data_IF_779599539121
#
_entry.id   IF_779599539121
#
_cell.length_a   1.000
_cell.length_b   1.000
_cell.length_c   1.000
_cell.angle_alpha   90.00
_cell.angle_beta   90.00
_cell.angle_gamma   90.00
#
_symmetry.space_group_name_H-M   'P 1'
#
loop_
_entity.id
_entity.type
_entity.pdbx_description
1 polymer ?
#
# COMPACT_ATOMS: atom_id res chain seq x y z
N UNK A 1 -2.50 13.04 -27.97
CA UNK A 1 -2.83 13.70 -26.82
C UNK A 1 -1.56 14.37 -26.20
N UNK A 2 -1.42 15.04 -25.92
CA UNK A 2 -0.70 15.71 -25.43
C UNK A 2 -0.09 16.46 -24.12
N UNK A 3 -0.32 15.86 -23.16
CA UNK A 3 -0.16 16.23 -22.14
C UNK A 3 0.95 15.85 -21.36
N UNK A 4 2.05 16.66 -21.24
CA UNK A 4 3.62 16.15 -20.50
C UNK A 4 3.06 15.28 -19.47
N UNK A 5 4.53 14.67 -19.01
CA UNK A 5 4.66 13.90 -18.01
C UNK A 5 4.61 14.82 -16.39
N UNK A 6 3.89 14.47 -15.75
CA UNK A 6 4.22 15.20 -14.52
C UNK A 6 4.66 14.72 -13.19
N UNK A 7 5.89 15.45 -12.39
CA UNK A 7 6.23 14.88 -10.92
C UNK A 7 5.25 15.32 -10.26
N UNK A 8 5.35 14.20 -9.12
CA UNK A 8 4.42 14.55 -7.57
C UNK A 8 5.69 14.55 -7.08
N UNK A 9 6.01 15.33 -6.27
CA UNK A 9 6.76 15.60 -5.08
C UNK A 9 6.14 15.20 -3.70
N UNK A 10 6.95 14.74 -3.29
CA UNK A 10 6.78 13.59 -1.96
C UNK A 10 5.99 14.79 -1.17
N UNK A 11 6.20 16.24 -0.85
CA UNK A 11 5.99 17.50 -0.52
C UNK A 11 3.95 17.44 -1.07
N UNK A 12 3.87 17.40 -1.74
CA UNK A 12 2.90 17.28 -2.76
C UNK A 12 1.61 15.98 -2.54
N UNK A 13 2.22 15.16 -2.08
CA UNK A 13 1.16 13.89 -1.63
C UNK A 13 0.23 14.03 -0.56
N UNK A 14 -0.53 13.87 -0.61
CA UNK A 14 -1.69 13.75 0.09
C UNK A 14 -1.00 12.66 1.86
N UNK A 15 -1.26 12.95 2.77
CA UNK A 15 -0.99 12.30 3.89
C UNK A 15 -1.85 12.27 4.87
N UNK A 16 -2.29 10.77 5.37
CA UNK A 16 -3.03 10.23 6.01
C UNK A 16 -2.59 9.18 6.96
N UNK A 17 -3.06 9.03 7.98
CA UNK A 17 -2.86 7.95 8.44
C UNK A 17 -4.40 6.31 8.80
N UNK A 18 -3.80 5.10 8.56
CA UNK A 18 -5.04 4.49 8.70
C UNK A 18 -4.13 3.09 10.16
N UNK A 19 -5.16 3.85 11.05
CA UNK A 19 -4.62 3.42 12.37
C UNK A 19 -2.91 3.96 12.45
N UNK A 20 -1.93 2.79 12.85
CA UNK A 20 -0.53 3.53 13.20
C UNK A 20 0.23 3.55 11.69
N UNK A 21 -0.48 2.84 10.53
CA UNK A 21 0.03 3.28 9.31
C UNK A 21 -0.12 4.66 8.80
N UNK A 22 1.23 5.00 8.36
CA UNK A 22 1.32 6.55 7.65
C UNK A 22 0.93 6.29 6.68
N UNK A 23 0.62 6.82 5.46
CA UNK A 23 0.19 6.57 4.34
C UNK A 23 0.16 8.22 3.30
N UNK A 24 0.97 7.93 1.70
CA UNK A 24 1.03 9.07 1.20
C UNK A 24 0.08 8.68 0.16
N UNK A 25 -0.87 8.72 -0.50
CA UNK A 25 -1.18 9.41 -1.67
C UNK A 25 -0.70 10.61 -2.90
N UNK A 26 -0.02 9.69 -3.74
CA UNK A 26 0.73 10.42 -4.35
C UNK A 26 -0.12 10.38 -5.65
N UNK A 27 -1.14 9.88 -6.71
CA UNK A 27 -1.29 9.87 -7.61
C UNK A 27 -2.72 8.97 -7.68
N UNK A 28 -3.95 9.54 -7.93
CA UNK A 28 -5.03 9.23 -8.06
C UNK A 28 -5.57 9.78 -9.11
N UNK A 29 -6.36 8.97 -10.30
CA UNK A 29 -6.75 9.20 -11.92
C UNK A 29 -7.59 8.38 -11.79
N UNK A 30 -8.84 8.24 -12.56
CA UNK A 30 -9.71 7.40 -12.83
C UNK A 30 -9.28 5.81 -13.24
N UNK A 31 -8.18 5.90 -13.81
CA UNK A 31 -7.33 4.85 -14.73
C UNK A 31 -6.12 4.05 -13.48
N UNK A 32 -5.76 4.63 -12.14
CA UNK A 32 -4.95 3.81 -11.48
C UNK A 32 -4.78 4.80 -10.10
N UNK A 33 -4.15 4.27 -9.07
CA UNK A 33 -3.74 5.24 -7.64
C UNK A 33 -2.50 5.25 -7.45
N UNK A 34 -1.25 5.27 -6.43
CA UNK A 34 0.25 5.13 -6.41
C UNK A 34 -0.12 5.64 -4.94
N UNK A 35 0.50 4.76 -4.19
CA UNK A 35 1.44 5.99 -3.10
C UNK A 35 1.96 4.88 -2.18
N UNK A 36 2.41 5.34 -0.75
CA UNK A 36 3.57 4.49 0.27
C UNK A 36 2.82 4.54 1.35
N UNK A 37 2.82 3.78 1.71
CA UNK A 37 2.99 3.41 3.42
C UNK A 37 4.24 2.98 4.17
N UNK A 38 4.19 3.28 5.84
CA UNK A 38 5.30 3.11 6.27
C UNK A 38 4.37 2.77 7.67
N UNK A 39 5.11 1.84 8.57
CA UNK A 39 4.81 1.42 9.68
C UNK A 39 5.56 0.54 10.63
N UNK A 40 5.67 1.36 11.82
CA UNK A 40 6.92 1.12 12.80
C UNK A 40 6.91 -0.39 13.11
N UNK A 41 7.94 -0.96 13.67
CA UNK A 41 8.49 -1.98 14.09
C UNK A 41 7.29 -2.51 15.51
N UNK A 42 6.50 -4.14 14.94
CA UNK A 42 5.55 -4.55 15.84
C UNK A 42 4.24 -3.71 15.74
N UNK A 43 4.31 -2.80 14.73
CA UNK A 43 2.85 -2.18 14.46
C UNK A 43 1.97 -3.04 13.93
N UNK A 44 0.28 -2.91 13.80
CA UNK A 44 -0.46 -3.79 13.05
C UNK A 44 -1.55 -2.38 12.61
N UNK A 45 -1.44 -1.95 11.66
CA UNK A 45 -2.04 -1.54 10.54
C UNK A 45 -3.70 -2.14 10.87
N UNK A 46 -4.93 -0.78 9.99
CA UNK A 46 -6.40 -1.39 10.41
C UNK A 46 -6.55 -2.17 8.98
N UNK A 47 -7.95 -2.84 9.18
CA UNK A 47 -8.24 -3.51 8.37
C UNK A 47 -8.54 -2.40 6.98
N UNK A 48 -7.86 -2.88 6.14
CA UNK A 48 -8.48 -2.47 4.36
C UNK A 48 -9.55 -3.30 3.89
N UNK A 49 -10.67 -2.83 3.64
CA UNK A 49 -11.78 -3.38 3.32
C UNK A 49 -11.72 -3.86 1.65
N UNK A 50 -10.97 -3.67 1.05
CA UNK A 50 -10.20 -3.64 -0.03
C UNK A 50 -11.17 -2.68 -1.20
N UNK A 51 -10.90 -2.84 -2.45
CA UNK A 51 -11.61 -2.31 -3.76
C UNK A 51 -12.40 -3.37 -4.28
N UNK A 52 -13.90 -2.80 -4.30
CA UNK A 52 -14.60 -4.14 -5.20
C UNK A 52 -14.13 -3.90 -6.69
N UNK A 53 -13.85 -3.02 -7.16
CA UNK A 53 -13.66 -3.27 -8.81
C UNK A 53 -12.14 -2.61 -9.00
N UNK A 54 -11.30 -3.09 -8.39
CA UNK A 54 -9.78 -2.96 -8.56
C UNK A 54 -8.90 -3.75 -8.20
N UNK A 55 -7.59 -4.20 -8.82
CA UNK A 55 -6.62 -4.84 -8.10
C UNK A 55 -5.60 -4.19 -7.70
N UNK A 56 -4.87 -4.31 -6.51
CA UNK A 56 -4.25 -3.57 -5.99
C UNK A 56 -2.71 -4.68 -5.61
N UNK A 57 -1.61 -3.90 -5.41
CA UNK A 57 -0.31 -4.74 -5.62
C UNK A 57 0.45 -3.66 -4.53
N UNK A 58 0.89 -4.51 -3.33
CA UNK A 58 2.05 -3.86 -3.21
C UNK A 58 3.33 -4.59 -2.55
N UNK A 59 4.37 -3.57 -2.52
CA UNK A 59 5.88 -3.88 -2.92
C UNK A 59 6.72 -3.49 -1.88
N UNK A 60 7.20 -3.96 -1.16
CA UNK A 60 7.59 -3.77 0.03
C UNK A 60 9.40 -3.34 -0.16
N UNK A 61 9.70 -2.04 0.14
CA UNK A 61 10.97 -1.32 -0.56
C UNK A 61 11.63 -1.57 0.98
N UNK A 62 11.60 -1.58 1.89
CA UNK A 62 12.23 -1.90 3.17
C UNK A 62 11.52 -2.76 4.33
N UNK A 63 11.71 -3.79 5.10
CA UNK A 63 11.45 -4.33 6.43
C UNK A 63 11.31 -5.13 5.91
N UNK A 64 9.94 -6.25 6.64
CA UNK A 64 9.94 -7.65 7.03
C UNK A 64 7.89 -7.55 7.33
N UNK A 65 7.07 -7.75 6.84
CA UNK A 65 6.12 -7.80 6.84
C UNK A 65 5.25 -8.89 6.59
N UNK A 66 3.82 -9.14 7.07
CA UNK A 66 2.72 -10.02 6.85
C UNK A 66 1.93 -9.36 6.31
N UNK A 67 1.37 -9.82 5.94
CA UNK A 67 -0.23 -9.37 4.78
C UNK A 67 -1.34 -10.49 5.22
N UNK A 68 -2.43 -10.01 6.02
CA UNK A 68 -3.53 -10.74 6.46
C UNK A 68 -4.61 -10.70 5.65
N UNK A 69 -5.13 -12.24 4.75
CA UNK A 69 -5.92 -11.25 4.45
C UNK A 69 -7.15 -12.21 4.31
N UNK A 70 -7.23 -12.22 6.03
CA UNK A 70 -8.47 -12.90 6.22
C UNK A 70 -8.92 -14.63 6.50
N UNK A 71 -8.30 -14.93 5.76
CA UNK A 71 -7.65 -16.41 5.36
C UNK A 71 -6.34 -17.42 5.66
N UNK A 72 -5.25 -16.07 5.53
CA UNK A 72 -3.75 -16.53 5.74
C UNK A 72 -2.77 -15.30 5.91
N UNK A 73 -1.96 -16.10 6.01
CA UNK A 73 -0.52 -14.81 6.35
C UNK A 73 0.14 -14.84 5.25
N UNK A 74 0.40 -13.97 4.74
CA UNK A 74 1.36 -13.97 3.71
C UNK A 74 3.04 -13.34 4.06
N UNK A 75 3.93 -13.87 4.45
CA UNK A 75 4.81 -13.63 4.98
C UNK A 75 5.76 -12.36 3.21
N UNK A 76 6.58 -11.31 3.48
CA UNK A 76 6.94 -10.35 2.62
C UNK A 76 7.89 -10.00 3.04
N UNK A 77 9.01 -9.80 2.19
CA UNK A 77 10.45 -9.65 2.81
C UNK A 77 10.95 -8.28 1.58
N UNK A 78 11.82 -7.29 1.69
CA UNK A 78 12.34 -6.82 0.98
C UNK A 78 12.29 -6.75 -0.28
N UNK A 79 11.51 -6.09 -1.63
CA UNK A 79 11.79 -6.52 -2.71
C UNK A 79 10.65 -7.84 -3.17
N UNK A 80 9.72 -8.04 -2.31
CA UNK A 80 8.34 -9.10 -2.96
C UNK A 80 7.54 -7.77 -3.04
N UNK A 81 6.68 -8.43 -3.93
CA UNK A 81 5.31 -8.17 -4.30
C UNK A 81 4.12 -9.07 -4.08
N UNK A 82 2.82 -8.28 -3.75
CA UNK A 82 1.36 -9.40 -3.85
C UNK A 82 0.87 -8.82 -4.58
N UNK A 83 0.01 -9.65 -5.03
CA UNK A 83 -0.96 -8.69 -5.66
C UNK A 83 -2.43 -9.34 -4.56
N UNK A 84 -3.52 -7.91 -4.40
CA UNK A 84 -4.41 -8.24 -3.62
C UNK A 84 -5.74 -8.51 -4.72
N UNK A 85 -6.43 -9.26 -4.88
CA UNK A 85 -7.60 -9.00 -5.69
C UNK A 85 -8.79 -8.39 -5.58
N UNK A 86 -9.33 -7.80 -6.52
CA UNK A 86 -11.03 -7.86 -6.53
C UNK A 86 -11.45 -7.83 -4.90
N UNK A 87 -12.01 -6.66 -4.27
CA UNK A 87 -12.77 -7.11 -3.01
C UNK A 87 -12.31 -7.34 -1.89
N UNK A 88 -10.94 -8.03 -1.69
CA UNK A 88 -9.95 -8.83 -0.96
C UNK A 88 -10.02 -7.77 0.13
N UNK A 89 -10.45 -7.95 1.94
CA UNK A 89 -10.00 -7.19 2.72
C UNK A 89 -8.27 -7.89 3.22
N UNK A 90 -7.62 -6.90 3.93
CA UNK A 90 -6.53 -7.08 4.16
C UNK A 90 -5.94 -6.17 5.08
N UNK A 91 -4.52 -6.69 6.09
CA UNK A 91 -3.90 -6.25 6.92
C UNK A 91 -2.79 -6.08 7.13
N UNK A 92 -1.82 -4.93 7.28
CA UNK A 92 -0.35 -5.05 6.94
C UNK A 92 -0.17 -5.42 8.65
N UNK A 93 0.88 -6.03 8.50
CA UNK A 93 1.70 -6.47 10.23
C UNK A 93 3.12 -6.33 10.06
N UNK A 94 4.03 -5.42 11.25
CA UNK A 94 5.22 -4.99 10.64
C UNK A 94 6.46 -6.32 11.91
N UNK A 95 6.64 -7.26 11.73
CA UNK A 95 7.14 -8.12 12.23
C UNK A 95 8.73 -8.03 12.38
N UNK A 96 9.10 -7.04 11.43
CA UNK A 96 10.79 -6.49 11.29
C UNK A 96 11.33 -5.78 12.44
N UNK A 97 12.23 -5.46 12.69
CA UNK A 97 12.84 -4.46 13.67
C UNK A 97 13.18 -3.03 13.29
N UNK A 98 12.75 -2.68 11.76
CA UNK A 98 12.74 -1.53 11.51
C UNK A 98 11.70 -1.24 10.45
N UNK A 99 11.41 0.54 10.36
CA UNK A 99 10.55 0.69 10.05
C UNK A 99 9.91 0.20 8.52
N UNK A 100 9.23 -0.14 8.23
CA UNK A 100 8.43 -1.40 6.83
C UNK A 100 7.94 0.20 6.14
N UNK A 101 8.72 0.17 4.93
CA UNK A 101 8.14 0.89 3.53
C UNK A 101 8.15 -0.40 2.92
N UNK A 102 6.35 0.18 1.98
CA UNK A 102 5.76 -0.44 1.35
C UNK A 102 5.41 0.46 0.02
N UNK A 103 5.23 0.76 -1.33
CA UNK A 103 4.91 0.89 -2.23
C UNK A 103 3.58 -0.01 -2.60
N UNK A 104 2.08 1.08 -3.11
CA UNK A 104 0.79 0.52 -3.39
C UNK A 104 0.54 1.18 -4.03
N UNK A 105 -0.05 0.22 -5.41
CA UNK A 105 -0.70 0.74 -6.45
C UNK A 105 -2.05 0.21 -6.87
N UNK A 106 -2.38 0.59 -7.60
CA UNK A 106 -4.07 0.22 -7.95
C UNK A 106 -4.41 0.69 -9.33
N UNK A 107 -5.40 -0.01 -10.05
CA UNK A 107 -5.99 -0.41 -11.25
C UNK A 107 -7.60 -0.64 -11.39
N UNK A 108 -8.79 -0.31 -12.09
CA UNK A 108 -9.05 0.95 -12.34
C UNK A 108 -8.50 1.82 -11.23
N UNK A 109 -8.52 3.15 -10.99
CA UNK A 109 -8.34 3.97 -9.52
C UNK A 109 -9.97 4.56 -9.45
N UNK A 110 -11.03 4.29 -9.17
CA UNK A 110 -12.53 4.64 -8.82
C UNK A 110 -12.88 6.24 -9.53
#
# INVERSE_FOLDING_TARGET
>A
MDQPARIVRQVESRNFMEGPEHCREYVKTPKLWLGTSSLAPQQRGNIDTGHPHSEEVFFVCQGHVLLYDEKQYHELFAGDAILIPEGLPHTLINIGQETAVLVWAGAPGA
#
